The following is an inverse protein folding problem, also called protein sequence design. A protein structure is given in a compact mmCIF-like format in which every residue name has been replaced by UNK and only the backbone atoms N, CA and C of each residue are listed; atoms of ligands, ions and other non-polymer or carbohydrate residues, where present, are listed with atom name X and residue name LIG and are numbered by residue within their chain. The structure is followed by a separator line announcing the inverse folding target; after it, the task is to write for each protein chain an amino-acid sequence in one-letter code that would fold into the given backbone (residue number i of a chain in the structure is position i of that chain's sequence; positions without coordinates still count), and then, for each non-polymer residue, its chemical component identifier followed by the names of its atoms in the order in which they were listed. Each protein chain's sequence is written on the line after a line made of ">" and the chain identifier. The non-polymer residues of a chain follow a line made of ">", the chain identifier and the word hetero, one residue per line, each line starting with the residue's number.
data_IF_452679011206
#
_entry.id   IF_452679011206
#
_cell.length_a   1.000
_cell.length_b   1.000
_cell.length_c   1.000
_cell.angle_alpha   90.00
_cell.angle_beta   90.00
_cell.angle_gamma   90.00
#
_symmetry.space_group_name_H-M   'P 1'
#
loop_
_entity.id
_entity.type
_entity.pdbx_description
1 polymer ?
#
# COMPACT_ATOMS: atom_id res chain seq x y z
N UNK A 1 9.96 -15.33 7.24
CA UNK A 1 10.36 -14.43 6.46
C UNK A 1 8.42 -13.64 6.40
N UNK A 2 8.51 -12.25 6.93
CA UNK A 2 6.75 -11.81 6.00
C UNK A 2 6.70 -11.52 5.18
N UNK A 3 5.45 -11.94 4.82
CA UNK A 3 5.14 -11.96 3.16
C UNK A 3 4.57 -10.30 3.14
N UNK A 4 4.32 -9.56 4.52
CA UNK A 4 3.32 -8.52 4.03
C UNK A 4 4.60 -7.51 4.32
N UNK A 5 5.03 -7.07 3.15
CA UNK A 5 6.09 -5.87 3.29
C UNK A 5 5.52 -4.78 1.90
N UNK A 6 5.60 -3.86 2.70
CA UNK A 6 4.82 -2.35 1.70
C UNK A 6 5.95 -1.26 2.41
N UNK A 7 6.77 -0.40 1.17
CA UNK A 7 6.91 0.72 1.49
C UNK A 7 6.27 1.96 1.55
N UNK A 8 6.67 2.84 2.40
CA UNK A 8 5.79 4.16 2.09
C UNK A 8 5.41 4.53 0.34
N UNK A 9 7.05 4.57 0.15
CA UNK A 9 6.87 5.07 -1.45
C UNK A 9 5.87 4.06 -2.35
N UNK A 10 5.63 2.65 -2.47
CA UNK A 10 4.80 1.89 -2.74
C UNK A 10 3.48 2.14 -2.37
N UNK A 11 3.38 2.57 -1.27
CA UNK A 11 1.62 2.94 -0.91
C UNK A 11 1.31 4.42 -1.22
N UNK A 12 2.17 5.37 -1.69
CA UNK A 12 2.27 6.55 -2.21
C UNK A 12 1.74 6.01 -3.62
N UNK A 13 2.87 5.66 -3.78
CA UNK A 13 2.42 5.09 -5.61
C UNK A 13 1.47 4.77 -6.06
N UNK A 14 0.96 3.63 -5.29
CA UNK A 14 -0.15 3.19 -5.58
C UNK A 14 -1.62 3.85 -5.49
N UNK A 15 -1.53 4.62 -4.34
CA UNK A 15 -2.46 5.34 -4.57
C UNK A 15 -2.66 6.52 -5.53
N UNK A 16 -1.36 7.27 -6.38
CA UNK A 16 -1.53 7.42 -7.13
C UNK A 16 -1.89 7.04 -8.02
N UNK A 17 -1.81 5.66 -8.86
CA UNK A 17 -2.01 5.15 -9.54
C UNK A 17 -3.17 5.15 -9.85
N UNK A 18 -4.20 4.59 -8.51
CA UNK A 18 -5.20 4.50 -8.24
C UNK A 18 -6.24 5.72 -8.42
N UNK A 19 -5.47 6.66 -8.32
CA UNK A 19 -6.31 8.05 -7.62
C UNK A 19 -7.03 7.88 -6.84
N UNK A 20 -6.21 7.29 -5.54
CA UNK A 20 -7.19 7.32 -4.28
C UNK A 20 -6.34 8.23 -3.52
N UNK A 21 -7.78 9.11 -2.35
CA UNK A 21 -6.88 10.05 -1.47
C UNK A 21 -6.62 9.16 -0.27
N UNK A 22 -5.53 9.46 0.80
CA UNK A 22 -5.44 8.59 1.90
C UNK A 22 -7.09 8.09 2.50
N UNK A 23 -8.15 8.93 2.46
CA UNK A 23 -9.34 8.42 3.08
C UNK A 23 -9.55 7.38 2.49
N UNK A 24 -9.85 7.61 0.61
CA UNK A 24 -10.29 5.98 0.18
C UNK A 24 -9.32 4.84 0.50
N UNK A 25 -7.95 4.96 0.09
CA UNK A 25 -7.23 4.05 0.94
C UNK A 25 -7.78 2.90 2.27
N UNK A 26 -7.95 4.16 3.20
CA UNK A 26 -8.22 3.67 4.62
C UNK A 26 -9.49 3.20 4.76
N UNK A 27 -10.66 3.10 3.66
CA UNK A 27 -11.78 3.08 3.73
C UNK A 27 -11.60 1.34 2.97
N UNK A 28 -11.07 1.00 1.98
CA UNK A 28 -10.89 0.16 1.24
C UNK A 28 -10.07 -0.52 1.78
N UNK A 29 -9.23 -0.17 3.09
CA UNK A 29 -8.45 -1.54 3.80
C UNK A 29 -9.30 -1.34 5.14
N UNK A 30 -9.77 -0.46 5.27
CA UNK A 30 -10.90 -0.72 6.87
C UNK A 30 -9.78 -0.41 7.93
N UNK A 31 -9.16 0.48 8.06
CA UNK A 31 -8.12 1.55 8.78
C UNK A 31 -8.99 2.79 8.92
N UNK A 32 -8.30 3.12 9.74
CA UNK A 32 -8.74 4.88 10.21
C UNK A 32 -7.39 5.20 9.43
N UNK A 33 -7.98 6.32 8.64
CA UNK A 33 -6.74 7.51 7.74
C UNK A 33 -6.10 8.05 8.34
N UNK A 34 -5.76 8.37 9.92
CA UNK A 34 -4.66 8.25 10.66
C UNK A 34 -3.43 7.15 10.30
N UNK A 35 -3.83 5.89 10.49
CA UNK A 35 -3.20 5.08 10.27
C UNK A 35 -1.85 4.74 8.85
N UNK A 36 -3.41 5.20 8.03
CA UNK A 36 -2.28 5.90 6.63
C UNK A 36 -1.40 7.11 6.60
N UNK A 37 -1.95 8.11 6.85
CA UNK A 37 -1.06 9.21 7.09
C UNK A 37 0.05 8.96 7.77
N UNK A 38 0.22 8.54 9.20
CA UNK A 38 1.01 8.05 10.14
C UNK A 38 2.18 7.19 9.29
N UNK A 39 1.69 5.99 8.90
CA UNK A 39 2.87 5.41 7.62
C UNK A 39 3.21 5.67 6.69
N UNK A 40 2.61 7.01 5.85
CA UNK A 40 3.04 7.68 4.74
C UNK A 40 4.19 8.29 5.14
N UNK A 41 4.17 9.79 6.15
CA UNK A 41 4.85 10.06 6.61
C UNK A 41 5.86 9.81 7.11
N UNK A 42 6.05 8.37 7.81
CA UNK A 42 7.31 7.53 8.31
C UNK A 42 7.19 7.79 9.73
N UNK A 43 6.31 8.08 10.16
CA UNK A 43 6.12 8.48 11.50
C UNK A 43 6.07 7.00 12.38
N UNK A 44 4.79 5.93 11.77
CA UNK A 44 4.82 4.60 12.42
C UNK A 44 4.23 3.51 11.64
N UNK A 45 4.80 2.63 11.51
CA UNK A 45 4.86 1.53 10.98
C UNK A 45 3.51 1.19 11.46
N UNK A 46 2.84 0.20 10.58
CA UNK A 46 1.07 -0.27 10.82
C UNK A 46 1.43 -1.40 11.17
N UNK A 47 0.71 -1.79 12.62
CA UNK A 47 0.84 -3.16 13.10
C UNK A 47 0.42 -3.90 11.80
N UNK A 48 0.96 -5.93 11.99
CA UNK A 48 0.80 -6.34 10.82
C UNK A 48 -0.72 -6.43 10.22
N UNK A 49 -1.84 -6.51 11.11
CA UNK A 49 -3.10 -6.77 10.91
C UNK A 49 -3.50 -6.05 9.54
N UNK A 50 -2.90 -4.46 10.06
CA UNK A 50 -3.35 -2.93 9.17
C UNK A 50 -2.40 -3.20 7.68
N UNK A 51 -1.29 -3.27 8.29
CA UNK A 51 -0.38 -3.24 6.99
C UNK A 51 -0.80 -4.62 5.85
N UNK A 52 -1.33 -6.04 6.40
CA UNK A 52 -2.07 -6.60 5.63
C UNK A 52 -3.40 -6.38 5.13
N UNK A 53 -3.96 -5.37 5.18
CA UNK A 53 -5.29 -5.03 5.09
C UNK A 53 -4.78 -4.04 4.43
N UNK A 54 -3.71 -3.01 4.25
CA UNK A 54 -3.63 -2.00 3.27
C UNK A 54 -2.82 -2.83 2.22
N UNK A 55 -2.05 -3.87 2.22
CA UNK A 55 -1.65 -4.52 0.86
C UNK A 55 -2.85 -5.18 0.47
N UNK A 56 -3.63 -6.01 1.13
CA UNK A 56 -4.94 -6.62 0.41
C UNK A 56 -5.92 -5.37 -0.88
N UNK A 57 -6.03 -3.89 0.10
CA UNK A 57 -6.86 -3.28 -0.71
C UNK A 57 -6.39 -2.66 -1.88
N UNK A 58 -4.74 -2.67 -2.42
CA UNK A 58 -4.59 -2.63 -3.44
C UNK A 58 -4.60 -3.51 -4.01
N UNK A 59 -4.29 -4.84 -3.76
CA UNK A 59 -3.94 -6.09 -4.62
C UNK A 59 -6.07 -6.43 -5.36
N UNK A 60 -6.46 -5.90 -4.37
CA UNK A 60 -8.03 -6.35 -4.60
C UNK A 60 -8.31 -4.94 -5.60
N UNK A 61 -7.50 -3.80 -5.43
CA UNK A 61 -8.17 -2.47 -6.69
C UNK A 61 -7.07 -3.27 -8.16
N UNK A 62 -6.54 -4.12 -8.45
CA UNK A 62 -5.65 -4.67 -9.63
C UNK A 62 -4.07 -4.31 -9.66
N UNK A 63 -3.86 -3.44 -7.88
CA UNK A 63 -1.93 -3.77 -8.00
C UNK A 63 -1.00 -4.33 -7.84
N UNK A 64 0.07 -4.74 -8.54
CA UNK A 64 0.58 -5.33 -8.12
C UNK A 64 1.78 -4.82 -7.53
N UNK A 65 2.27 -5.38 -5.94
CA UNK A 65 3.21 -4.87 -4.84
C UNK A 65 4.57 -5.47 -5.30
N UNK A 66 5.63 -4.86 -5.95
CA UNK A 66 6.63 -5.74 -6.53
C UNK A 66 7.57 -5.68 -5.37
N UNK A 67 8.23 -6.30 -4.45
CA UNK A 67 9.35 -6.65 -3.42
C UNK A 67 10.54 -6.05 -4.28
N UNK A 68 11.66 -5.59 -3.18
CA UNK A 68 12.55 -5.60 -3.70
C UNK A 68 13.42 -6.62 -4.33
N UNK A 69 14.12 -6.74 -4.91
CA UNK A 69 14.19 -8.06 -6.15
C UNK A 69 15.45 -7.29 -7.34
N UNK A 70 16.78 -7.38 -6.88
CA UNK A 70 17.56 -6.59 -7.49
C UNK A 70 17.42 -5.33 -7.91
N UNK A 71 16.06 -4.56 -8.44
CA UNK A 71 15.90 -3.56 -7.87
C UNK A 71 15.41 -2.56 -7.15
N UNK A 72 14.57 -2.09 -6.91
CA UNK A 72 14.03 -1.01 -6.40
C UNK A 72 12.61 -1.97 -5.65
N UNK A 73 11.84 -1.53 -4.72
CA UNK A 73 10.25 -1.91 -4.86
C UNK A 73 9.54 -1.27 -5.55
N UNK A 74 8.47 -1.55 -5.92
CA UNK A 74 7.71 -0.95 -6.94
C UNK A 74 6.79 -1.61 -7.20
N UNK A 75 5.34 -0.62 -8.03
CA UNK A 75 4.17 -0.82 -7.97
C UNK A 75 3.71 -0.98 -9.66
N UNK A 76 2.81 -2.03 -10.04
CA UNK A 76 2.31 -1.67 -11.36
C UNK A 76 1.15 -2.40 -10.96
N UNK A 77 0.09 -1.76 -12.42
CA UNK A 77 -1.20 -2.49 -12.95
C UNK A 77 -1.40 -4.15 -12.74
N UNK A 78 -1.53 -4.40 -12.55
CA UNK A 78 -1.75 -6.06 -12.82
C UNK A 78 -1.86 -6.84 -13.93
N UNK A 79 -2.40 -5.84 -14.95
CA UNK A 79 -2.95 -6.09 -16.12
C UNK A 79 -3.09 -5.03 -16.99
N UNK A 80 -2.38 -3.88 -18.47
CA UNK A 80 -2.47 -3.74 -19.10
C UNK A 80 -3.19 -3.39 -19.30
N UNK A 81 -3.66 -1.35 -18.91
CA UNK A 81 -4.71 -0.88 -19.53
C UNK A 81 -5.13 -0.51 -20.83
#
# INVERSE_FOLDING_TARGET
>A
MSKDHLTVEQCRGARAMLGWSQAQLAEAANVSRQTIADFERGAHKPIGNNLASIIAAFVKAGIDIIPENGGGAGVRFRESK
#
